data_IF_636075784772
#
_entry.id   IF_636075784772
#
_cell.length_a   1.000
_cell.length_b   1.000
_cell.length_c   1.000
_cell.angle_alpha   90.00
_cell.angle_beta   90.00
_cell.angle_gamma   90.00
#
_symmetry.space_group_name_H-M   'P 1'
#
loop_
_entity.id
_entity.type
_entity.pdbx_description
1 polymer ?
#
# COMPACT_ATOMS: atom_id res chain seq x y z
N UNK A 1 -76.27 -40.82 -26.44
CA UNK A 1 -75.40 -42.26 -27.22
C UNK A 1 -74.51 -42.41 -26.56
N UNK A 2 -74.22 -43.05 -25.59
CA UNK A 2 -73.37 -44.81 -25.92
C UNK A 2 -71.86 -44.34 -26.62
N UNK A 3 -71.05 -44.86 -25.49
CA UNK A 3 -70.58 -46.09 -25.46
C UNK A 3 -69.68 -46.54 -24.41
N UNK A 4 -69.80 -46.75 -23.20
CA UNK A 4 -68.61 -47.63 -22.09
C UNK A 4 -67.77 -48.33 -22.90
N UNK A 5 -66.45 -48.24 -22.41
CA UNK A 5 -65.36 -49.28 -22.03
C UNK A 5 -64.14 -49.08 -21.58
N UNK A 6 -63.78 -49.44 -20.09
CA UNK A 6 -63.07 -50.33 -19.19
C UNK A 6 -62.20 -51.20 -19.65
N UNK A 7 -61.31 -51.32 -19.89
CA UNK A 7 -59.79 -52.40 -19.28
C UNK A 7 -59.30 -51.36 -18.43
N UNK A 8 -58.63 -51.82 -17.44
CA UNK A 8 -58.10 -52.96 -16.32
C UNK A 8 -56.35 -52.92 -16.96
N UNK A 9 -55.31 -52.92 -15.83
CA UNK A 9 -54.57 -53.74 -15.18
C UNK A 9 -53.30 -53.15 -15.74
N UNK A 10 -52.31 -52.65 -15.22
CA UNK A 10 -51.33 -53.10 -14.78
C UNK A 10 -50.06 -52.61 -13.87
N UNK A 11 -49.87 -53.18 -12.75
CA UNK A 11 -48.84 -52.69 -12.05
C UNK A 11 -47.60 -53.26 -12.09
N UNK A 12 -47.48 -51.77 -12.65
CA UNK A 12 -45.36 -51.88 -12.60
C UNK A 12 -44.86 -50.92 -11.66
N UNK A 13 -44.03 -51.96 -10.96
CA UNK A 13 -43.30 -51.41 -9.66
C UNK A 13 -42.11 -50.88 -10.57
N UNK A 14 -41.72 -49.50 -10.26
CA UNK A 14 -40.44 -48.94 -11.30
C UNK A 14 -39.79 -48.52 -9.88
N UNK A 15 -38.85 -49.42 -9.45
CA UNK A 15 -37.51 -48.86 -8.68
C UNK A 15 -37.18 -47.82 -9.22
N UNK A 16 -37.03 -46.76 -8.18
CA UNK A 16 -36.62 -44.91 -8.71
C UNK A 16 -35.10 -45.51 -7.86
N UNK A 17 -34.44 -45.70 -8.78
CA UNK A 17 -32.81 -45.43 -8.12
C UNK A 17 -32.17 -44.46 -8.39
N UNK A 18 -32.93 -44.01 -7.21
CA UNK A 18 -32.09 -42.21 -6.48
C UNK A 18 -30.43 -42.27 -6.24
N UNK A 19 -30.04 -41.94 -7.91
CA UNK A 19 -28.51 -41.85 -7.94
C UNK A 19 -28.35 -40.72 -6.95
N UNK A 20 -27.60 -40.89 -5.81
CA UNK A 20 -26.94 -39.81 -5.25
C UNK A 20 -26.02 -39.76 -5.53
N UNK A 21 -25.82 -38.30 -5.78
CA UNK A 21 -24.48 -37.65 -6.43
C UNK A 21 -23.59 -37.49 -4.81
N UNK A 22 -23.08 -38.36 -4.91
CA UNK A 22 -21.67 -37.84 -3.79
C UNK A 22 -20.89 -36.84 -4.59
N UNK A 23 -21.29 -35.59 -4.50
CA UNK A 23 -20.61 -34.52 -4.50
C UNK A 23 -19.58 -34.71 -3.71
N UNK A 24 -18.32 -35.17 -3.76
CA UNK A 24 -16.96 -35.40 -3.38
C UNK A 24 -16.27 -33.94 -3.20
N UNK A 25 -16.82 -33.11 -1.89
CA UNK A 25 -16.48 -32.02 -1.87
C UNK A 25 -14.60 -32.35 -1.41
N UNK A 26 -13.97 -32.05 -2.82
CA UNK A 26 -12.50 -31.84 -2.99
C UNK A 26 -12.32 -30.74 -1.73
N UNK A 27 -11.14 -31.13 -0.62
CA UNK A 27 -11.12 -30.36 0.50
C UNK A 27 -10.13 -29.09 -0.21
N UNK A 28 -10.68 -28.20 -0.08
CA UNK A 28 -10.12 -26.67 -0.93
C UNK A 28 -8.73 -26.80 -0.31
N UNK A 29 -7.78 -27.24 -1.05
CA UNK A 29 -6.73 -27.18 -0.80
C UNK A 29 -6.35 -25.96 -0.42
N UNK A 30 -5.13 -25.65 0.57
CA UNK A 30 -5.01 -24.31 1.04
C UNK A 30 -3.56 -24.04 0.35
N UNK A 31 -3.84 -24.23 -0.79
CA UNK A 31 -2.61 -23.81 -1.69
C UNK A 31 -2.50 -22.56 -3.03
N UNK A 32 -2.02 -21.73 -2.99
CA UNK A 32 -2.07 -20.54 -3.48
C UNK A 32 -1.70 -20.99 -4.66
N UNK A 33 -1.91 -20.01 -5.84
CA UNK A 33 -1.73 -19.84 -7.23
C UNK A 33 -0.53 -21.01 -7.68
N UNK A 34 -0.49 -21.92 -8.74
CA UNK A 34 0.30 -22.35 -8.84
C UNK A 34 1.46 -22.21 -9.78
N UNK A 35 2.29 -21.79 -9.27
CA UNK A 35 3.29 -21.00 -10.65
C UNK A 35 4.43 -22.12 -11.65
N UNK A 36 4.67 -23.37 -10.94
CA UNK A 36 4.96 -24.45 -11.71
C UNK A 36 4.59 -25.95 -10.95
N UNK A 37 4.93 -26.66 -11.81
CA UNK A 37 5.22 -28.36 -11.78
C UNK A 37 6.02 -29.38 -12.17
N UNK A 38 6.92 -30.09 -11.71
CA UNK A 38 7.74 -31.02 -12.22
C UNK A 38 7.13 -32.05 -11.51
N UNK A 39 6.69 -33.21 -12.54
CA UNK A 39 6.36 -34.46 -11.54
C UNK A 39 5.27 -33.62 -11.23
N UNK A 40 5.26 -34.50 -10.05
CA UNK A 40 4.10 -34.76 -8.91
C UNK A 40 4.25 -33.32 -7.87
N UNK A 41 5.19 -32.49 -7.95
CA UNK A 41 5.57 -31.45 -7.41
C UNK A 41 5.29 -30.27 -7.85
N UNK A 42 4.72 -29.63 -6.92
CA UNK A 42 3.72 -28.03 -7.33
C UNK A 42 4.60 -27.06 -6.91
N UNK A 43 4.83 -26.12 -7.56
CA UNK A 43 5.42 -24.78 -6.45
C UNK A 43 4.35 -23.94 -6.31
N UNK A 44 4.60 -23.19 -5.37
CA UNK A 44 3.30 -22.11 -5.58
C UNK A 44 3.46 -20.58 -5.95
N UNK A 45 2.86 -19.72 -5.87
CA UNK A 45 3.34 -18.35 -6.40
C UNK A 45 4.03 -18.21 -4.72
N UNK A 46 3.32 -18.35 -3.68
CA UNK A 46 3.66 -18.06 -2.73
C UNK A 46 5.20 -18.26 -2.10
N UNK A 47 5.57 -19.59 -2.22
CA UNK A 47 6.81 -19.84 -2.47
C UNK A 47 7.54 -19.65 -3.81
N UNK A 48 7.44 -19.00 -5.04
CA UNK A 48 8.23 -18.76 -5.71
C UNK A 48 8.62 -16.39 -5.34
N UNK A 49 7.40 -16.12 -4.44
CA UNK A 49 7.89 -15.38 -4.01
C UNK A 49 8.27 -14.91 -3.05
N UNK A 50 8.73 -15.53 -1.63
CA UNK A 50 9.75 -16.06 -1.08
C UNK A 50 10.64 -16.15 -0.98
N UNK A 51 10.82 -17.10 -2.53
CA UNK A 51 12.19 -17.23 -2.74
C UNK A 51 13.07 -16.33 -3.55
N UNK A 52 12.00 -15.30 -4.61
CA UNK A 52 12.62 -13.93 -5.12
C UNK A 52 12.37 -12.45 -4.09
N UNK A 53 12.00 -12.30 -3.17
CA UNK A 53 11.78 -11.67 -2.01
C UNK A 53 13.46 -11.90 -1.41
N UNK A 54 13.84 -12.77 -1.03
CA UNK A 54 15.35 -13.48 -0.42
C UNK A 54 16.07 -13.05 -1.30
N UNK A 55 15.51 -13.52 -2.87
CA UNK A 55 17.43 -13.08 -3.85
C UNK A 55 16.92 -11.58 -4.27
N UNK A 56 16.62 -10.73 -3.63
CA UNK A 56 15.99 -9.23 -4.60
C UNK A 56 15.33 -8.49 -3.54
N UNK A 57 15.45 -7.96 -2.33
CA UNK A 57 14.89 -7.62 -1.16
C UNK A 57 14.33 -6.15 -1.77
N UNK A 58 15.75 -5.91 -2.24
CA UNK A 58 15.66 -3.90 -3.14
C UNK A 58 14.39 -3.76 -4.22
N UNK A 59 14.13 -5.19 -4.74
CA UNK A 59 12.79 -5.29 -5.61
C UNK A 59 11.77 -4.81 -5.02
N UNK A 60 11.70 -5.79 -4.04
CA UNK A 60 10.43 -5.87 -3.23
C UNK A 60 10.23 -4.32 -2.33
N UNK A 61 10.69 -4.21 -2.17
CA UNK A 61 11.13 -2.83 -0.70
C UNK A 61 10.93 -1.27 -1.70
N UNK A 62 11.19 -1.42 -3.37
CA UNK A 62 10.86 -0.80 -4.02
C UNK A 62 9.33 -0.56 -4.73
N UNK A 63 9.30 -1.51 -4.57
CA UNK A 63 7.60 -2.21 -5.15
C UNK A 63 6.74 -1.53 -4.14
N UNK A 64 7.17 -2.06 -2.70
CA UNK A 64 6.29 -1.45 -1.20
C UNK A 64 6.36 0.29 -1.47
N UNK A 65 7.34 0.59 -1.85
CA UNK A 65 7.18 2.29 -1.83
C UNK A 65 6.65 2.58 -2.63
N UNK A 66 6.59 1.88 -3.65
CA UNK A 66 5.46 2.89 -5.02
C UNK A 66 4.11 2.93 -4.43
N UNK A 67 3.73 1.33 -4.54
CA UNK A 67 2.29 1.11 -3.48
C UNK A 67 2.28 2.31 -2.71
N UNK A 68 2.54 2.37 -1.48
CA UNK A 68 2.46 3.40 -0.19
C UNK A 68 2.46 4.41 -1.01
N UNK A 69 3.13 5.01 -1.86
CA UNK A 69 3.60 6.20 -2.01
C UNK A 69 1.83 6.48 -3.20
N UNK A 70 1.39 5.49 -4.08
CA UNK A 70 0.11 5.74 -4.39
C UNK A 70 -1.04 5.57 -3.62
N UNK A 71 -1.50 4.63 -2.76
CA UNK A 71 -1.98 4.85 -1.37
C UNK A 71 -2.25 5.81 -1.11
N UNK A 72 -1.34 6.56 -0.52
CA UNK A 72 -1.07 7.65 -0.03
C UNK A 72 -1.90 8.57 -0.42
N UNK A 73 -1.67 8.65 -2.21
CA UNK A 73 -2.23 9.97 -2.66
C UNK A 73 -4.07 9.68 -2.93
N UNK A 74 -4.23 7.93 -3.43
CA UNK A 74 -5.74 7.78 -3.07
C UNK A 74 -6.25 8.21 -1.72
N UNK A 75 -5.70 7.65 -0.60
CA UNK A 75 -6.22 8.30 0.66
C UNK A 75 -6.35 9.72 0.62
N UNK A 76 -5.63 10.84 0.28
CA UNK A 76 -5.19 11.75 0.44
C UNK A 76 -6.71 12.84 -0.42
N UNK A 77 -6.85 12.17 -1.63
CA UNK A 77 -7.62 12.23 -2.66
C UNK A 77 -9.28 12.01 -2.15
N UNK A 78 -9.82 10.82 -1.30
CA UNK A 78 -10.76 10.49 -0.72
C UNK A 78 -11.06 10.83 0.98
N UNK A 79 -9.96 11.32 1.42
CA UNK A 79 -10.10 12.61 2.31
C UNK A 79 -10.42 14.14 1.90
N UNK A 80 -10.23 14.72 0.56
CA UNK A 80 -10.59 15.62 0.17
C UNK A 80 -12.25 15.79 -0.73
N UNK A 81 -12.42 14.57 -1.29
CA UNK A 81 -13.85 14.49 -1.34
C UNK A 81 -15.01 14.20 -0.10
N UNK A 82 -14.42 13.19 0.49
CA UNK A 82 -15.22 13.45 2.43
C UNK A 82 -15.19 14.84 2.59
N UNK A 83 -14.40 15.47 2.46
CA UNK A 83 -14.61 16.99 2.93
C UNK A 83 -15.12 18.00 2.49
N UNK A 84 -14.94 18.09 1.12
CA UNK A 84 -15.96 18.74 0.34
C UNK A 84 -17.08 18.48 0.09
N UNK A 85 -17.84 17.55 0.18
CA UNK A 85 -18.71 16.48 -0.12
C UNK A 85 -19.59 17.54 1.59
N UNK A 86 -19.03 17.09 2.88
CA UNK A 86 -19.41 17.64 4.19
C UNK A 86 -19.63 19.39 3.69
N UNK A 87 -19.23 19.86 3.32
CA UNK A 87 -18.78 21.22 3.10
C UNK A 87 -19.62 21.86 2.17
N UNK A 88 -20.01 20.81 1.62
CA UNK A 88 -20.91 21.04 0.18
C UNK A 88 -20.23 22.14 -0.79
N UNK A 89 -19.43 22.38 -1.09
CA UNK A 89 -18.38 22.45 -2.31
C UNK A 89 -17.72 21.70 -2.94
N UNK A 90 -16.84 21.98 -3.98
CA UNK A 90 -15.99 20.83 -4.72
C UNK A 90 -14.81 21.05 -4.54
N UNK A 91 -13.84 19.83 -4.29
CA UNK A 91 -12.35 19.61 -4.37
C UNK A 91 -11.81 21.04 -4.57
N UNK A 92 -11.82 21.39 -5.89
CA UNK A 92 -11.02 22.47 -6.27
C UNK A 92 -11.41 23.67 -5.64
N UNK A 93 -12.83 24.08 -4.86
CA UNK A 93 -12.74 24.91 -4.44
C UNK A 93 -12.36 25.31 -2.69
N UNK A 94 -11.98 23.07 -2.05
CA UNK A 94 -11.83 23.28 -1.09
C UNK A 94 -10.41 23.68 -1.39
N UNK A 95 -9.51 22.80 -2.04
CA UNK A 95 -7.99 23.45 -2.16
C UNK A 95 -7.68 24.48 -2.38
N UNK A 96 -8.29 25.33 -3.11
CA UNK A 96 -8.16 26.87 -3.38
C UNK A 96 -7.97 27.47 -1.74
N UNK A 97 -9.06 27.67 -1.30
CA UNK A 97 -9.61 27.99 0.06
C UNK A 97 -8.80 27.25 1.68
N UNK A 98 -8.47 26.04 1.62
CA UNK A 98 -7.81 25.59 2.78
C UNK A 98 -6.21 25.70 1.80
N UNK A 99 -5.69 25.80 1.07
CA UNK A 99 -4.39 25.11 0.79
C UNK A 99 -3.67 26.56 0.17
N UNK A 100 -4.58 26.81 -1.49
CA UNK A 100 -3.46 27.98 -2.10
C UNK A 100 -3.97 29.57 -1.39
N UNK A 101 -5.36 30.10 -1.09
CA UNK A 101 -5.28 30.68 -0.33
C UNK A 101 -4.52 31.49 0.83
N UNK A 102 -3.84 30.21 1.45
CA UNK A 102 -3.31 30.37 3.21
C UNK A 102 -1.99 30.02 2.66
N UNK A 103 -1.23 30.01 1.57
CA UNK A 103 -0.17 29.99 1.16
C UNK A 103 0.24 31.77 1.74
N UNK A 104 0.80 32.26 1.74
CA UNK A 104 2.06 33.80 2.02
C UNK A 104 2.61 34.08 0.66
N UNK A 105 2.93 34.83 0.14
CA UNK A 105 4.27 34.96 -0.74
C UNK A 105 5.68 34.90 0.00
N UNK A 106 5.98 34.73 -0.94
CA UNK A 106 7.67 34.65 0.05
C UNK A 106 8.16 35.92 -0.36
N UNK A 107 8.73 36.82 0.74
CA UNK A 107 9.49 38.01 0.53
C UNK A 107 10.93 38.02 0.31
N UNK A 108 11.52 38.93 -0.43
CA UNK A 108 12.70 39.29 -0.59
C UNK A 108 13.99 39.30 0.81
N UNK A 109 13.21 39.38 1.69
CA UNK A 109 13.62 39.17 2.88
C UNK A 109 14.26 37.41 3.53
N UNK A 110 13.88 37.18 3.20
CA UNK A 110 13.35 35.51 3.43
C UNK A 110 14.44 34.92 2.46
N UNK A 111 14.39 35.51 1.34
CA UNK A 111 15.16 34.50 0.14
C UNK A 111 16.46 35.29 0.14
N UNK A 112 16.91 36.23 1.22
CA UNK A 112 17.93 36.66 1.51
C UNK A 112 18.75 36.31 2.73
N UNK A 113 17.52 36.04 3.66
CA UNK A 113 17.73 35.04 4.75
C UNK A 113 18.62 33.82 4.53
N UNK A 114 17.28 33.08 3.52
CA UNK A 114 17.94 31.66 3.31
C UNK A 114 19.31 31.61 2.32
N UNK A 115 19.55 32.24 1.26
CA UNK A 115 20.96 32.69 0.98
C UNK A 115 21.93 32.79 1.88
N UNK A 116 21.95 33.37 3.02
CA UNK A 116 22.73 33.73 4.02
C UNK A 116 23.16 32.56 4.32
N UNK A 117 22.59 32.27 5.20
CA UNK A 117 21.99 30.99 5.91
C UNK A 117 23.01 29.45 5.19
N UNK A 118 22.81 29.19 4.28
CA UNK A 118 23.23 28.62 3.13
C UNK A 118 24.30 28.97 2.45
N UNK A 119 24.98 29.39 2.41
CA UNK A 119 26.20 30.04 1.28
C UNK A 119 27.25 29.18 1.21
N UNK A 120 27.44 27.84 2.29
CA UNK A 120 28.63 27.32 2.22
C UNK A 120 27.94 26.10 1.15
N UNK A 121 26.62 25.47 0.99
CA UNK A 121 25.59 24.89 0.09
C UNK A 121 25.54 25.24 -1.06
N UNK A 122 25.52 26.54 -1.35
CA UNK A 122 25.04 27.46 -2.94
C UNK A 122 26.59 27.28 -3.68
N UNK A 123 27.85 27.04 -3.12
CA UNK A 123 28.88 26.53 -3.70
C UNK A 123 29.64 28.08 -4.75
N UNK A 124 29.50 29.24 -3.86
CA UNK A 124 30.09 30.25 -4.47
C UNK A 124 28.89 31.29 -5.57
N UNK A 125 27.80 30.20 -5.99
CA UNK A 125 27.08 31.46 -6.64
C UNK A 125 26.53 32.78 -5.85
N UNK A 126 25.81 33.34 -6.54
CA UNK A 126 25.91 34.92 -6.35
C UNK A 126 24.17 34.98 -5.91
N UNK A 127 23.51 35.72 -4.86
CA UNK A 127 22.32 35.48 -4.90
C UNK A 127 21.66 35.62 -5.74
N UNK A 128 21.55 37.32 -7.05
CA UNK A 128 21.13 37.60 -7.87
C UNK A 128 20.97 36.27 -8.99
N UNK A 129 22.09 34.85 -9.43
CA UNK A 129 22.35 34.16 -9.74
C UNK A 129 20.96 32.92 -10.14
N UNK A 130 20.60 32.88 -8.20
CA UNK A 130 19.55 31.90 -7.63
C UNK A 130 18.41 32.25 -7.22
N UNK A 131 18.19 33.56 -6.98
CA UNK A 131 17.65 34.15 -6.50
C UNK A 131 15.68 33.71 -6.68
N UNK A 132 15.90 33.41 -7.87
CA UNK A 132 14.04 32.77 -8.42
C UNK A 132 14.28 31.26 -7.66
N UNK A 133 15.41 30.55 -7.90
CA UNK A 133 15.52 29.11 -7.59
C UNK A 133 15.14 29.06 -6.10
N UNK A 134 15.58 30.06 -5.35
CA UNK A 134 15.32 30.39 -3.86
C UNK A 134 14.15 30.30 -3.62
N UNK A 135 13.36 31.49 -4.22
CA UNK A 135 12.20 31.89 -4.22
C UNK A 135 11.15 30.65 -4.69
N UNK A 136 11.37 29.84 -5.27
CA UNK A 136 10.90 28.35 -6.09
C UNK A 136 10.51 27.60 -4.76
N UNK A 137 11.93 27.26 -4.28
CA UNK A 137 12.22 26.44 -3.37
C UNK A 137 11.05 26.99 -2.00
N UNK A 138 11.72 27.68 -1.22
CA UNK A 138 10.62 28.41 -0.38
C UNK A 138 9.50 28.57 -0.60
N UNK A 139 8.40 28.78 -1.76
CA UNK A 139 7.15 28.60 -2.09
C UNK A 139 6.99 27.68 -2.28
N UNK A 140 7.70 26.30 -2.59
CA UNK A 140 7.00 24.89 -2.44
C UNK A 140 7.18 24.45 -1.12
N UNK A 141 8.09 24.83 -0.29
CA UNK A 141 8.07 24.41 1.16
C UNK A 141 6.74 24.73 1.41
N UNK A 142 6.87 26.43 1.84
CA UNK A 142 5.54 26.78 2.13
C UNK A 142 4.13 25.94 1.28
N UNK A 143 3.79 26.01 0.68
CA UNK A 143 3.07 24.87 0.23
C UNK A 143 2.65 23.64 0.30
N UNK A 144 3.57 23.03 0.75
CA UNK A 144 3.79 21.73 1.57
C UNK A 144 3.59 21.88 2.77
N UNK A 145 3.75 22.70 3.60
CA UNK A 145 3.85 23.17 5.04
C UNK A 145 2.24 22.89 5.09
N UNK A 146 1.58 24.44 4.20
CA UNK A 146 0.09 24.43 4.44
C UNK A 146 -0.91 23.14 4.33
N UNK A 147 -0.45 22.28 3.32
CA UNK A 147 -0.87 21.32 3.31
C UNK A 147 -0.92 20.11 4.09
N UNK A 148 0.05 19.90 4.59
CA UNK A 148 0.57 19.19 5.55
C UNK A 148 -0.53 19.14 6.44
N UNK A 149 -0.41 20.69 7.02
CA UNK A 149 -1.33 20.99 7.94
C UNK A 149 -2.66 21.06 7.36
N UNK A 150 -3.47 21.14 6.74
CA UNK A 150 -4.73 20.66 6.57
C UNK A 150 -4.86 19.31 6.57
N UNK A 151 -4.29 18.65 5.92
CA UNK A 151 -4.30 17.09 5.84
C UNK A 151 -4.18 16.53 7.14
N UNK A 152 -3.35 16.92 8.24
CA UNK A 152 -3.52 16.78 9.57
C UNK A 152 -4.68 16.59 10.52
N UNK A 153 -5.37 18.07 9.85
CA UNK A 153 -6.88 18.33 10.42
C UNK A 153 -7.52 17.52 9.93
N UNK A 154 -7.61 16.63 8.61
CA UNK A 154 -8.74 15.71 8.03
C UNK A 154 -8.55 14.68 8.69
N UNK A 155 -7.13 14.35 8.41
CA UNK A 155 -7.30 12.86 9.72
C UNK A 155 -7.64 12.76 11.19
N UNK A 156 -8.02 14.18 11.91
CA UNK A 156 -7.84 13.77 13.39
C UNK A 156 -10.08 13.95 12.42
N UNK A 157 -10.36 14.01 11.80
CA UNK A 157 -11.80 13.56 12.00
C UNK A 157 -12.46 12.51 11.08
N UNK A 158 -11.66 12.20 10.25
CA UNK A 158 -11.54 11.09 9.09
C UNK A 158 -10.70 9.55 9.44
N UNK A 159 -11.16 8.44 10.08
CA UNK A 159 -10.63 7.54 10.62
C UNK A 159 -9.79 6.88 8.85
N UNK A 160 -8.32 6.60 9.03
CA UNK A 160 -7.49 6.06 8.14
C UNK A 160 -7.04 4.95 8.91
N UNK A 161 -7.43 3.82 7.52
CA UNK A 161 -7.13 2.46 8.11
C UNK A 161 -5.80 2.09 7.11
N UNK A 162 -4.86 2.18 7.32
CA UNK A 162 -3.60 1.29 6.64
C UNK A 162 -3.21 -0.28 7.10
N UNK A 163 -4.19 -1.24 5.92
CA UNK A 163 -3.22 -2.55 6.16
C UNK A 163 -2.48 -2.90 5.09
N UNK A 164 -1.14 -2.30 4.43
CA UNK A 164 -0.22 -2.24 3.83
C UNK A 164 0.91 -2.44 4.38
N UNK A 165 1.00 -4.01 4.33
CA UNK A 165 2.51 -4.10 5.20
C UNK A 165 3.79 -4.50 4.35
N UNK A 166 5.09 -3.60 5.45
CA UNK A 166 6.45 -3.68 4.22
C UNK A 166 6.58 -5.31 4.49
N UNK A 167 7.56 -5.12 3.04
CA UNK A 167 7.89 -6.52 2.58
C UNK A 167 8.99 -7.06 3.61
N UNK A 168 8.67 -8.44 4.64
CA UNK A 168 9.69 -8.84 5.77
C UNK A 168 10.94 -9.68 4.88
N UNK A 169 11.64 -9.11 5.45
CA UNK A 169 12.96 -10.87 5.00
C UNK A 169 13.01 -11.05 6.04
N UNK A 170 13.50 -12.43 5.86
CA UNK A 170 13.82 -13.87 6.97
C UNK A 170 15.32 -13.49 7.07
N UNK A 171 15.51 -12.86 8.05
CA UNK A 171 17.06 -13.20 8.81
C UNK A 171 17.92 -14.15 9.09
N UNK A 172 18.20 -15.19 8.46
CA UNK A 172 18.50 -16.41 9.28
C UNK A 172 20.24 -16.19 9.72
N UNK A 173 20.03 -16.16 11.17
CA UNK A 173 21.16 -16.06 12.09
C UNK A 173 22.13 -17.17 12.17
N UNK A 174 23.29 -17.34 12.05
CA UNK A 174 24.35 -18.62 12.07
C UNK A 174 24.28 -19.05 13.20
N UNK A 175 24.40 -20.28 13.66
CA UNK A 175 24.56 -20.03 14.87
C UNK A 175 26.28 -19.74 16.04
N UNK A 176 26.86 -19.41 14.99
CA UNK A 176 28.03 -19.26 15.37
C UNK A 176 28.36 -16.79 15.57
N UNK A 177 26.72 -16.86 15.14
CA UNK A 177 27.01 -14.70 14.94
C UNK A 177 27.28 -14.47 16.32
N UNK A 178 28.17 -13.25 16.43
CA UNK A 178 28.58 -13.14 17.93
C UNK A 178 26.74 -12.26 18.23
N UNK A 179 26.48 -12.34 19.42
CA UNK A 179 25.15 -11.87 20.01
C UNK A 179 25.27 -11.37 21.34
N UNK A 180 24.64 -10.66 21.91
CA UNK A 180 24.71 -9.38 23.31
C UNK A 180 22.91 -9.92 23.70
N UNK A 181 22.90 -10.07 24.90
CA UNK A 181 21.41 -10.23 25.26
C UNK A 181 20.75 -11.93 25.67
N UNK A 182 19.98 -11.76 25.62
CA UNK A 182 19.05 -12.89 26.49
C UNK A 182 18.58 -13.33 24.85
N UNK A 183 18.60 -14.85 24.68
CA UNK A 183 18.40 -15.66 23.27
C UNK A 183 16.87 -16.12 23.25
N UNK A 184 16.16 -15.79 23.84
CA UNK A 184 14.79 -15.11 24.27
C UNK A 184 13.76 -14.05 24.15
N UNK A 185 15.18 -13.01 24.05
CA UNK A 185 14.16 -11.64 23.92
C UNK A 185 13.18 -11.66 22.66
N UNK A 186 12.29 -11.30 23.41
CA UNK A 186 11.37 -10.69 22.39
C UNK A 186 11.36 -9.85 20.63
N UNK A 187 12.25 -9.32 21.17
CA UNK A 187 13.29 -8.11 19.68
C UNK A 187 14.67 -8.73 19.66
N UNK A 188 14.89 -9.05 18.20
CA UNK A 188 16.20 -9.48 17.92
C UNK A 188 16.71 -8.04 16.94
N UNK A 189 17.63 -7.61 17.04
CA UNK A 189 18.46 -6.16 16.12
C UNK A 189 19.37 -7.02 15.42
N UNK A 190 19.80 -6.76 14.25
CA UNK A 190 20.57 -7.36 13.60
C UNK A 190 21.21 -6.34 12.99
N UNK A 191 22.78 -6.01 12.98
CA UNK A 191 23.71 -4.96 12.67
C UNK A 191 24.70 -5.78 12.06
N UNK A 192 24.84 -4.92 10.83
CA UNK A 192 25.68 -5.40 9.61
C UNK A 192 27.05 -4.06 9.42
N UNK A 193 28.03 -4.94 9.62
CA UNK A 193 29.20 -3.58 9.52
C UNK A 193 30.43 -3.71 9.34
N UNK A 194 30.39 -3.09 7.85
CA UNK A 194 31.91 -3.19 6.94
C UNK A 194 32.74 -2.16 7.51
N UNK A 195 33.33 -3.42 7.86
CA UNK A 195 35.23 -3.09 8.49
C UNK A 195 35.53 -2.58 7.26
N UNK A 196 35.95 -1.70 6.74
CA UNK A 196 36.83 -1.33 5.24
C UNK A 196 38.00 -0.82 6.20
#
# INVERSE_FOLDING_TARGET
MRNTRRNAGLLGTGIALAAILLMATLPAEAGGEIAGQVGDKKFTMDEVDAKARAANATVYQQLYDARRKALNVMIENQMLEVEAAARKVTVAELVIKEIDEKVTPVTQEEVTAWFNENKARVGGRTLESIQGQIEQFLNMERGSEVRSAFFDTLKQKIAVKIALEPPRVEIVLAANDPYKGPKDAPVTIVEYSDFQ
#
